data_IF_001614241939
#
_entry.id   IF_001614241939
#
_cell.length_a   1.000
_cell.length_b   1.000
_cell.length_c   1.000
_cell.angle_alpha   90.00
_cell.angle_beta   90.00
_cell.angle_gamma   90.00
#
_symmetry.space_group_name_H-M   'P 1'
#
loop_
_entity.id
_entity.type
_entity.pdbx_description
1 polymer ?
#
# COMPACT_ATOMS: atom_id res chain seq x y z
N UNK A 1 -0.88 12.62 12.26
CA UNK A 1 -0.54 11.56 12.13
C UNK A 1 0.23 11.64 10.85
N UNK A 2 -0.15 12.21 10.05
CA UNK A 2 0.61 11.80 8.35
C UNK A 2 1.66 13.28 8.23
N UNK A 3 2.83 12.47 7.66
CA UNK A 3 3.91 12.93 7.47
C UNK A 3 5.03 12.67 8.80
N UNK A 4 4.52 11.59 9.92
CA UNK A 4 5.12 10.79 10.79
C UNK A 4 6.35 10.02 9.94
N UNK A 5 7.50 10.80 10.05
CA UNK A 5 8.92 9.69 9.41
C UNK A 5 8.88 8.38 10.08
N UNK A 6 9.30 7.42 9.81
CA UNK A 6 10.17 6.14 9.96
C UNK A 6 10.99 6.18 9.72
N UNK A 7 11.85 5.21 10.23
CA UNK A 7 13.03 4.09 9.50
C UNK A 7 12.17 2.70 9.05
N UNK A 8 13.72 1.95 7.99
CA UNK A 8 13.20 0.70 7.60
C UNK A 8 12.56 -0.31 8.47
N UNK A 9 13.68 -0.29 9.62
CA UNK A 9 12.73 -1.35 10.68
C UNK A 9 10.71 -1.25 11.50
N UNK A 10 11.20 0.41 11.28
CA UNK A 10 10.13 0.71 11.93
C UNK A 10 8.81 0.34 10.74
N UNK A 11 8.77 0.78 9.65
CA UNK A 11 7.95 0.63 8.32
C UNK A 11 7.74 -0.98 8.19
N UNK A 12 8.78 -1.59 8.14
CA UNK A 12 8.82 -3.03 7.77
C UNK A 12 8.26 -3.81 9.41
N UNK A 13 8.11 -3.61 10.35
CA UNK A 13 7.78 -4.05 11.54
C UNK A 13 6.27 -3.58 11.28
N UNK A 14 5.73 -2.57 11.33
CA UNK A 14 4.23 -1.91 11.12
C UNK A 14 4.10 -2.99 10.50
N UNK A 15 4.35 -2.98 9.13
CA UNK A 15 3.48 -3.86 7.98
C UNK A 15 3.36 -5.58 8.63
N UNK A 16 4.76 -5.87 9.08
CA UNK A 16 4.47 -6.90 9.42
C UNK A 16 3.19 -7.24 10.70
N UNK A 17 3.37 -6.04 11.27
CA UNK A 17 2.15 -6.47 12.37
C UNK A 17 0.90 -6.44 11.81
N UNK A 18 0.65 -5.71 11.04
CA UNK A 18 -0.74 -5.61 10.16
C UNK A 18 -1.18 -6.78 9.32
N UNK A 19 -0.06 -7.25 8.83
CA UNK A 19 -0.55 -8.55 7.89
C UNK A 19 -0.01 -9.24 8.89
N UNK A 20 0.32 -10.01 9.71
CA UNK A 20 0.59 -10.39 10.55
C UNK A 20 1.61 -11.77 9.92
N UNK A 21 2.78 -11.00 9.05
CA UNK A 21 3.45 -12.35 8.20
C UNK A 21 4.57 -12.69 9.22
N UNK A 22 4.84 -14.20 8.79
CA UNK A 22 5.55 -14.70 9.84
C UNK A 22 7.08 -14.16 10.38
N UNK A 23 7.79 -13.13 9.01
CA UNK A 23 8.81 -12.98 9.19
C UNK A 23 9.34 -12.24 8.15
N UNK A 24 10.12 -11.14 8.46
CA UNK A 24 11.00 -10.01 7.95
C UNK A 24 11.00 -10.26 6.40
N UNK A 25 11.21 -11.54 5.54
CA UNK A 25 11.49 -11.69 4.09
C UNK A 25 10.29 -11.48 3.53
N UNK A 26 9.13 -12.32 4.24
CA UNK A 26 7.69 -12.11 3.79
C UNK A 26 7.42 -10.90 3.39
N UNK A 27 7.92 -9.85 5.01
CA UNK A 27 7.13 -8.40 5.30
C UNK A 27 7.94 -7.60 3.77
N UNK A 28 9.23 -7.64 3.41
CA UNK A 28 9.96 -7.04 2.41
C UNK A 28 9.23 -7.06 1.11
N UNK A 29 8.74 -8.64 0.87
CA UNK A 29 8.63 -9.44 -0.61
C UNK A 29 7.31 -8.31 -0.90
N UNK A 30 6.08 -8.35 0.30
CA UNK A 30 4.92 -7.99 0.01
C UNK A 30 5.05 -6.16 -0.09
N UNK A 31 5.70 -5.43 0.43
CA UNK A 31 6.29 -4.31 0.67
C UNK A 31 6.76 -4.35 -1.18
N UNK A 32 7.80 -4.48 -1.21
CA UNK A 32 8.61 -4.54 -2.70
C UNK A 32 7.46 -4.51 -3.95
N UNK A 33 6.83 -5.88 -4.02
CA UNK A 33 5.77 -6.42 -4.89
C UNK A 33 4.71 -5.20 -4.96
N UNK A 34 4.07 -4.73 -3.99
CA UNK A 34 3.21 -2.83 -3.93
C UNK A 34 3.99 -2.29 -4.48
N UNK A 35 5.10 -1.79 -3.80
CA UNK A 35 5.71 -0.40 -4.30
C UNK A 35 6.01 -0.28 -5.61
N UNK A 36 6.60 -1.38 -6.06
CA UNK A 36 7.61 -1.68 -7.52
C UNK A 36 6.45 -1.44 -8.42
N UNK A 37 5.24 -2.17 -8.24
CA UNK A 37 3.93 -1.97 -9.14
C UNK A 37 3.46 -0.85 -8.92
N UNK A 38 2.87 -0.68 -7.98
CA UNK A 38 2.68 0.73 -8.05
C UNK A 38 3.67 2.18 -8.60
N UNK A 39 5.52 1.79 -8.36
CA UNK A 39 6.07 2.77 -9.23
C UNK A 39 6.04 2.45 -10.85
N UNK A 40 5.37 1.63 -11.12
CA UNK A 40 5.41 1.23 -12.85
C UNK A 40 3.97 2.04 -13.45
N UNK A 41 2.92 2.06 -12.01
CA UNK A 41 2.32 2.22 -12.98
C UNK A 41 1.86 4.59 -13.07
N UNK A 42 2.51 5.21 -11.96
CA UNK A 42 2.76 6.24 -12.12
C UNK A 42 3.91 6.97 -12.47
N UNK A 43 3.75 7.86 -13.31
CA UNK A 43 5.02 8.93 -13.69
C UNK A 43 6.38 8.85 -12.79
N UNK A 44 7.34 9.56 -12.97
CA UNK A 44 8.70 9.17 -12.75
C UNK A 44 8.62 10.28 -11.66
N UNK A 45 8.28 11.22 -11.88
CA UNK A 45 8.00 12.43 -10.26
C UNK A 45 7.32 12.19 -9.41
N UNK A 46 5.84 11.86 -9.47
CA UNK A 46 4.90 11.40 -8.64
C UNK A 46 5.53 10.52 -7.84
N UNK A 47 6.41 9.34 -8.36
CA UNK A 47 7.09 8.21 -8.11
C UNK A 47 8.47 8.91 -6.67
N UNK A 48 8.99 9.88 -7.55
CA UNK A 48 10.29 10.68 -6.03
C UNK A 48 9.56 11.10 -5.57
N UNK A 49 8.32 12.17 -5.77
CA UNK A 49 8.00 13.07 -4.85
C UNK A 49 7.43 12.15 -3.52
N UNK A 50 6.85 10.92 -4.06
CA UNK A 50 6.08 10.10 -3.10
C UNK A 50 6.97 9.50 -1.87
N UNK A 51 8.44 8.87 -2.62
CA UNK A 51 9.28 8.39 -1.97
C UNK A 51 10.32 9.32 -0.92
N UNK A 52 10.31 10.39 -1.58
CA UNK A 52 11.01 11.45 -0.98
C UNK A 52 10.89 11.17 0.81
N UNK A 53 10.15 10.73 1.60
CA UNK A 53 10.03 10.76 2.87
C UNK A 53 9.66 9.53 3.22
N UNK A 54 10.13 8.29 2.64
CA UNK A 54 9.96 7.26 2.80
C UNK A 54 11.88 6.81 3.19
N UNK A 55 11.67 5.31 3.87
CA UNK A 55 12.80 5.02 4.32
C UNK A 55 14.07 4.47 3.17
N UNK A 56 15.38 4.70 2.85
CA UNK A 56 15.49 4.68 1.72
C UNK A 56 15.85 3.27 0.81
N UNK A 57 15.35 2.21 1.37
CA UNK A 57 15.40 0.83 1.18
C UNK A 57 14.35 0.93 0.45
N UNK A 58 12.95 1.63 1.42
CA UNK A 58 11.54 1.92 0.99
C UNK A 58 11.50 2.54 -0.21
N UNK A 59 11.94 3.42 -0.31
CA UNK A 59 12.56 4.13 -1.87
C UNK A 59 12.77 3.62 -3.13
N UNK A 60 13.85 3.17 -2.70
CA UNK A 60 14.31 2.19 -3.92
C UNK A 60 13.08 1.74 -4.77
N UNK A 61 12.28 1.12 -3.80
CA UNK A 61 11.30 -0.57 -4.61
C UNK A 61 10.52 0.82 -5.39
N UNK A 62 9.96 2.27 -5.05
CA UNK A 62 9.07 2.71 -6.13
C UNK A 62 9.98 3.20 -7.01
N UNK A 63 11.53 4.07 -6.86
CA UNK A 63 12.18 4.81 -7.86
C UNK A 63 13.23 4.11 -8.77
N UNK A 64 14.05 3.63 -7.62
CA UNK A 64 15.50 2.78 -8.15
C UNK A 64 15.18 1.70 -9.35
N UNK A 65 14.50 0.37 -8.28
CA UNK A 65 14.39 -0.58 -9.06
C UNK A 65 12.86 -0.44 -9.91
N UNK A 66 12.67 0.75 -10.49
CA UNK A 66 11.50 0.86 -11.78
C UNK A 66 12.18 1.43 -12.96
N UNK A 67 11.89 0.94 -13.76
CA UNK A 67 12.62 1.80 -15.25
C UNK A 67 12.00 2.55 -15.84
N UNK A 68 10.69 1.77 -15.68
CA UNK A 68 9.36 2.22 -16.74
C UNK A 68 7.93 2.66 -16.44
N UNK A 69 8.29 3.82 -15.46
CA UNK A 69 7.23 4.65 -15.46
C UNK A 69 6.40 4.87 -16.41
N UNK A 70 5.00 4.95 -15.33
CA UNK A 70 3.95 5.68 -16.00
C UNK A 70 2.65 4.78 -17.52
N UNK A 71 3.26 3.30 -16.50
CA UNK A 71 2.42 2.58 -17.54
C UNK A 71 0.94 1.95 -17.14
N UNK A 72 0.15 2.10 -18.45
CA UNK A 72 -1.35 2.34 -18.06
C UNK A 72 -2.26 0.61 -18.09
N UNK A 73 -2.67 0.45 -16.83
CA UNK A 73 -3.65 -0.58 -16.26
C UNK A 73 -3.99 -0.43 -15.14
N UNK A 74 -4.88 -0.95 -14.80
CA UNK A 74 -6.06 -0.71 -13.84
C UNK A 74 -5.94 -1.83 -12.38
N UNK A 75 -6.51 -1.05 -11.26
CA UNK A 75 -6.74 -2.17 -10.30
C UNK A 75 -6.48 -3.92 -10.37
N UNK A 76 -7.79 -4.52 -11.31
CA UNK A 76 -6.76 -6.10 -11.53
C UNK A 76 -5.72 -6.22 -11.95
N UNK A 77 -5.09 -5.70 -13.24
CA UNK A 77 -3.84 -5.60 -13.38
C UNK A 77 -2.80 -5.74 -12.08
N UNK A 78 -2.87 -4.63 -11.68
CA UNK A 78 -1.92 -4.06 -10.69
C UNK A 78 -2.30 -5.40 -9.55
N UNK A 79 -3.15 -5.61 -9.14
CA UNK A 79 -3.84 -7.24 -8.23
C UNK A 79 -3.03 -8.36 -8.46
N UNK A 80 -2.92 -8.59 -10.23
CA UNK A 80 -2.49 -9.33 -10.82
C UNK A 80 -0.79 -9.53 -10.29
N UNK A 81 -0.30 -8.73 -11.14
CA UNK A 81 1.13 -8.06 -10.40
C UNK A 81 1.71 -8.42 -9.49
N UNK A 82 1.31 -7.69 -8.49
CA UNK A 82 1.59 -7.97 -7.19
C UNK A 82 1.52 -9.20 -6.41
N UNK A 83 0.61 -9.70 -6.60
CA UNK A 83 -0.19 -11.08 -6.49
C UNK A 83 1.27 -12.45 -6.63
N UNK A 84 1.87 -12.09 -8.27
CA UNK A 84 3.04 -12.86 -8.96
C UNK A 84 4.10 -12.44 -8.25
N UNK A 85 4.40 -11.30 -8.23
CA UNK A 85 5.97 -10.57 -7.46
C UNK A 85 5.78 -11.29 -6.40
N UNK A 86 4.86 -11.32 -5.44
CA UNK A 86 4.85 -12.01 -3.78
C UNK A 86 4.75 -12.98 -3.41
N UNK A 87 3.95 -13.58 -4.77
CA UNK A 87 4.34 -15.13 -4.80
C UNK A 87 2.79 -15.41 -3.68
N UNK A 88 1.45 -15.23 -3.81
CA UNK A 88 0.24 -15.12 -2.90
C UNK A 88 -0.98 -14.98 -3.80
N UNK A 89 -1.81 -15.67 -3.22
CA UNK A 89 -2.75 -15.38 -4.06
C UNK A 89 -3.46 -13.86 -4.30
N UNK A 90 -4.42 -13.72 -4.86
CA UNK A 90 -5.05 -12.18 -5.33
C UNK A 90 -5.58 -11.15 -4.37
N UNK A 91 -6.51 -12.22 -3.24
CA UNK A 91 -6.85 -11.90 -2.34
C UNK A 91 -6.18 -11.40 -1.29
N UNK A 92 -4.90 -12.21 -0.98
CA UNK A 92 -4.00 -11.39 -0.20
C UNK A 92 -3.24 -10.78 -0.96
N UNK A 93 -3.04 -10.71 -2.29
CA UNK A 93 -1.56 -9.59 -2.64
C UNK A 93 -2.95 -7.81 -2.52
N UNK A 94 -4.46 -8.11 -2.42
CA UNK A 94 -5.04 -7.05 -2.43
C UNK A 94 -4.83 -6.66 -1.35
N UNK A 95 -5.22 -7.04 -0.43
CA UNK A 95 -5.07 -6.82 1.03
C UNK A 95 -4.16 -6.44 1.64
N UNK A 96 -3.11 -6.96 1.48
CA UNK A 96 -1.65 -6.41 1.79
C UNK A 96 -1.35 -5.21 1.22
N UNK A 97 -1.77 -4.82 -0.31
CA UNK A 97 -1.55 -3.76 -1.06
C UNK A 97 -2.23 -2.57 -0.07
N UNK A 98 -3.41 -2.79 0.22
CA UNK A 98 -4.35 -1.57 0.31
C UNK A 98 -3.33 -1.16 2.12
N UNK A 99 -3.21 -2.01 3.05
CA UNK A 99 -3.02 -1.73 3.81
C UNK A 99 -1.28 -1.01 3.86
N UNK A 100 -0.40 -1.48 2.85
CA UNK A 100 0.47 -0.66 2.40
C UNK A 100 0.81 0.55 2.32
N UNK A 101 -0.41 0.58 1.38
CA UNK A 101 -0.74 2.16 0.71
C UNK A 101 -1.17 3.00 1.66
N UNK A 102 -2.31 2.54 3.10
CA UNK A 102 -2.20 3.26 4.12
C UNK A 102 -1.24 3.57 4.72
N UNK A 103 -0.43 2.83 4.87
CA UNK A 103 0.65 2.74 6.10
C UNK A 103 1.53 4.60 5.56
N UNK A 104 1.78 4.24 3.89
CA UNK A 104 2.10 5.30 3.23
C UNK A 104 1.77 6.14 3.55
N UNK A 105 0.37 6.39 3.63
CA UNK A 105 -0.26 7.68 3.82
C UNK A 105 0.24 8.23 4.60
N UNK A 106 0.70 7.79 6.09
CA UNK A 106 0.34 8.30 7.09
C UNK A 106 2.53 8.91 7.61
N UNK A 107 3.06 7.94 6.14
CA UNK A 107 4.59 8.50 6.65
C UNK A 107 4.69 9.80 5.67
N UNK A 108 3.98 10.08 4.40
CA UNK A 108 4.41 10.85 3.20
C UNK A 108 3.08 12.35 3.62
N UNK A 109 3.33 13.47 3.09
CA UNK A 109 3.12 14.31 3.84
C UNK A 109 1.20 14.11 2.55
N UNK A 110 0.50 14.83 3.35
CA UNK A 110 -0.96 14.56 2.41
C UNK A 110 -0.83 15.10 1.10
N UNK A 111 -0.23 16.19 0.71
CA UNK A 111 -0.32 16.91 -0.68
C UNK A 111 0.67 15.93 -1.71
N UNK A 112 1.12 15.24 -1.26
CA UNK A 112 2.23 13.84 -2.12
C UNK A 112 1.12 12.83 -2.11
N UNK A 113 0.53 12.51 -1.15
CA UNK A 113 -0.57 11.34 -1.06
C UNK A 113 -1.74 11.64 -2.07
N UNK A 114 -2.03 13.23 -1.80
CA UNK A 114 -2.88 13.37 -2.73
C UNK A 114 -2.53 13.09 -4.13
N UNK A 115 -1.37 13.83 -4.66
CA UNK A 115 -0.94 13.80 -6.12
C UNK A 115 -0.66 12.21 -6.53
N UNK A 116 -0.34 11.00 -5.89
CA UNK A 116 -0.86 9.58 -6.40
C UNK A 116 -1.96 9.59 -6.22
N UNK A 117 -3.32 9.88 -5.96
CA UNK A 117 -4.30 9.90 -6.08
C UNK A 117 -4.79 10.01 -7.12
N UNK A 118 -4.53 11.38 -7.56
CA UNK A 118 -5.01 12.17 -9.01
C UNK A 118 -4.48 11.21 -9.90
N UNK A 119 -3.24 10.03 -10.08
CA UNK A 119 -3.05 9.54 -10.77
C UNK A 119 -3.51 8.02 -11.31
N UNK A 120 -4.54 7.85 -10.29
CA UNK A 120 -4.71 6.88 -10.32
C UNK A 120 -6.25 6.81 -10.18
N UNK A 121 -7.27 6.89 -11.92
CA UNK A 121 -8.89 6.85 -11.81
C UNK A 121 -9.32 5.55 -10.97
N UNK A 122 -10.29 6.44 -10.15
CA UNK A 122 -10.67 5.47 -9.48
C UNK A 122 -12.32 5.05 -9.62
N UNK A 123 -13.20 5.51 -10.73
CA UNK A 123 -14.13 5.24 -11.49
C UNK A 123 -14.22 3.74 -11.54
N UNK A 124 -15.53 2.98 -11.29
CA UNK A 124 -15.69 1.94 -11.65
C UNK A 124 -15.68 1.53 -13.28
N UNK A 125 -16.36 2.53 -13.67
CA UNK A 125 -15.69 2.19 -15.26
C UNK A 125 -14.94 2.61 -15.35
N UNK A 126 -13.86 2.91 -15.21
CA UNK A 126 -12.29 3.12 -15.72
C UNK A 126 -11.19 1.88 -15.42
N UNK A 127 -10.76 2.58 -14.01
CA UNK A 127 -9.20 1.64 -13.55
C UNK A 127 -9.51 0.86 -12.24
N UNK A 128 -10.76 1.44 -11.20
CA UNK A 128 -11.34 0.94 -10.61
C UNK A 128 -10.16 1.25 -9.11
N UNK A 129 -8.99 2.60 -9.38
CA UNK A 129 -8.56 2.43 -8.09
C UNK A 129 -8.75 2.50 -7.14
N UNK A 130 -9.88 2.81 -6.94
CA UNK A 130 -10.39 3.42 -5.38
C UNK A 130 -10.48 2.17 -4.75
N UNK A 131 -10.61 0.81 -4.78
CA UNK A 131 -10.25 -0.36 -4.36
C UNK A 131 -8.71 0.16 -3.65
N UNK A 132 -7.78 0.30 -4.15
CA UNK A 132 -6.80 0.97 -3.56
C UNK A 132 -6.65 1.33 -2.17
N UNK A 133 -7.66 2.62 -1.85
CA UNK A 133 -8.01 3.29 -0.95
C UNK A 133 -8.94 2.77 0.00
N UNK A 134 -9.02 1.82 -0.31
CA UNK A 134 -10.58 1.23 0.52
C UNK A 134 -10.08 1.50 2.42
N UNK A 135 -8.95 0.91 2.30
CA UNK A 135 -8.50 1.19 3.76
C UNK A 135 -8.38 2.63 4.25
N UNK A 136 -7.78 3.21 3.60
CA UNK A 136 -7.40 4.72 3.88
C UNK A 136 -8.47 5.19 3.80
N UNK A 137 -9.72 5.12 3.38
CA UNK A 137 -11.25 5.87 2.97
C UNK A 137 -12.02 5.38 4.53
N UNK A 138 -11.62 4.41 4.92
CA UNK A 138 -12.06 3.69 6.23
C UNK A 138 -12.26 4.32 7.09
N UNK A 139 -11.17 4.95 7.05
CA UNK A 139 -10.38 5.75 8.63
C UNK A 139 -8.98 5.40 9.03
N UNK A 140 -8.42 4.78 8.14
CA UNK A 140 -6.88 3.76 8.05
C UNK A 140 -7.43 2.35 9.12
N UNK A 141 -6.31 1.75 8.78
CA UNK A 141 -5.97 0.45 9.36
C UNK A 141 -7.18 0.00 10.31
N UNK A 142 -6.28 0.99 11.70
CA UNK A 142 -7.17 0.49 13.15
C UNK A 142 -8.39 0.86 13.28
N UNK A 143 -8.89 1.70 12.31
CA UNK A 143 -10.16 2.04 12.27
C UNK A 143 -11.04 1.55 11.69
N UNK A 144 -10.50 0.67 10.05
CA UNK A 144 -11.16 -0.03 9.50
C UNK A 144 -11.10 -1.73 9.99
N UNK A 145 -10.30 -1.95 10.82
CA UNK A 145 -10.37 -2.82 11.63
C UNK A 145 -11.71 -3.05 12.74
N UNK A 146 -11.75 -2.35 13.44
CA UNK A 146 -12.50 -1.98 14.45
C UNK A 146 -13.87 -2.07 13.86
N UNK A 147 -14.16 -1.42 12.79
CA UNK A 147 -15.57 -1.37 12.03
C UNK A 147 -15.75 -2.90 11.48
N UNK A 148 -14.83 -3.32 11.19
CA UNK A 148 -14.70 -5.35 10.34
C UNK A 148 -15.65 -5.96 11.60
N UNK A 149 -15.18 -5.55 13.06
CA UNK A 149 -15.49 -6.54 14.55
C UNK A 149 -16.77 -6.05 14.59
N UNK A 150 -17.53 -5.27 13.81
CA UNK A 150 -18.66 -4.73 14.39
C UNK A 150 -18.88 -3.43 15.01
N UNK A 151 -17.35 -3.00 15.06
CA UNK A 151 -17.61 -1.84 16.30
C UNK A 151 -17.48 -2.06 18.60
N UNK A 152 -17.72 -3.34 18.19
CA UNK A 152 -17.64 -4.56 19.47
C UNK A 152 -16.13 -4.40 20.06
N UNK A 153 -16.01 -4.55 20.91
CA UNK A 153 -14.74 -5.11 21.30
C UNK A 153 -15.15 -6.72 21.42
N UNK A 154 -15.28 -7.42 20.86
CA UNK A 154 -15.47 -8.37 20.69
C UNK A 154 -14.75 -9.06 20.26
N UNK A 155 -14.77 -9.27 20.61
CA UNK A 155 -14.38 -10.02 20.18
C UNK A 155 -13.85 -10.47 19.75
N UNK A 156 -13.47 -10.57 19.94
CA UNK A 156 -12.90 -10.97 19.30
C UNK A 156 -12.75 -12.03 19.23
N UNK A 157 -12.47 -11.78 19.15
CA UNK A 157 -12.48 -12.78 18.88
C UNK A 157 -12.94 -13.00 17.82
N UNK A 158 -13.62 -12.47 18.43
CA UNK A 158 -13.68 -12.93 17.86
C UNK A 158 -14.04 -12.97 16.88
N UNK A 159 -13.32 -12.45 16.62
CA UNK A 159 -13.73 -12.72 15.93
C UNK A 159 -13.11 -13.05 14.94
N UNK A 160 -13.51 -13.03 15.55
CA UNK A 160 -13.11 -13.47 14.23
C UNK A 160 -12.81 -14.35 13.60
#
# INVERSE_FOLDING_TARGET
RRGIPMNFDEFTGEVQHRLELPGTGETVRAIRATLMTLGRRIPEGNAEDLAASLPMEIKWFLTGAVHDHGQRFGWSEFVSRVSEIEQTDRSAAAYHAKVIVDLVSTVVPPSDFQQLRDQLPESEDDENWHKLFEVVDAGGWGDAEEAQTGGGPQSPGDQE
#
